data_IF_531490240383
#
_entry.id   IF_531490240383
#
_cell.length_a   1.000
_cell.length_b   1.000
_cell.length_c   1.000
_cell.angle_alpha   90.00
_cell.angle_beta   90.00
_cell.angle_gamma   90.00
#
_symmetry.space_group_name_H-M   'P 1'
#
loop_
_entity.id
_entity.type
_entity.pdbx_description
1 polymer ?
#
# COMPACT_ATOMS: atom_id res chain seq x y z
N UNK A 1 -5.11 25.62 -54.93
CA UNK A 1 -6.44 25.76 -56.25
C UNK A 1 -7.25 24.85 -56.12
N UNK A 2 -8.48 24.77 -55.64
CA UNK A 2 -10.05 24.13 -56.27
C UNK A 2 -10.53 23.46 -55.20
N UNK A 3 -11.05 23.69 -54.44
CA UNK A 3 -12.78 23.74 -54.35
C UNK A 3 -13.97 22.07 -54.86
N UNK A 4 -14.47 21.91 -53.87
CA UNK A 4 -15.78 21.58 -53.86
C UNK A 4 -16.20 20.47 -53.68
N UNK A 5 -17.67 20.13 -53.08
CA UNK A 5 -18.81 18.93 -53.04
C UNK A 5 -19.18 18.48 -51.82
N UNK A 6 -20.53 19.31 -51.52
CA UNK A 6 -20.99 19.13 -50.59
C UNK A 6 -22.50 17.89 -51.13
N UNK A 7 -22.77 16.67 -50.04
CA UNK A 7 -24.62 16.57 -50.37
C UNK A 7 -24.98 16.07 -49.56
N UNK A 8 -26.22 16.02 -49.16
CA UNK A 8 -26.94 16.21 -48.03
C UNK A 8 -28.24 15.14 -48.83
N UNK A 9 -28.79 14.15 -47.83
CA UNK A 9 -29.97 13.25 -48.50
C UNK A 9 -30.30 12.78 -47.33
N UNK A 10 -31.27 13.21 -45.97
CA UNK A 10 -32.47 13.29 -45.88
C UNK A 10 -33.25 11.33 -45.47
N UNK A 11 -34.06 11.82 -44.33
CA UNK A 11 -35.02 10.38 -44.02
C UNK A 11 -35.99 10.51 -44.91
N UNK A 12 -36.68 8.69 -44.60
CA UNK A 12 -38.05 9.10 -44.36
C UNK A 12 -38.68 8.80 -43.22
N UNK A 13 -39.75 9.05 -42.62
CA UNK A 13 -40.68 8.40 -41.76
C UNK A 13 -41.56 7.70 -41.68
N UNK A 14 -41.86 6.85 -40.79
CA UNK A 14 -43.07 6.35 -40.62
C UNK A 14 -43.72 6.04 -39.20
N UNK A 15 -45.10 6.01 -39.29
CA UNK A 15 -46.03 6.32 -37.88
C UNK A 15 -45.85 5.07 -36.98
N UNK A 16 -46.08 5.10 -35.46
CA UNK A 16 -47.27 5.19 -35.10
C UNK A 16 -47.37 3.11 -34.67
N UNK A 17 -47.24 2.96 -33.87
CA UNK A 17 -48.81 2.34 -33.00
C UNK A 17 -48.50 2.40 -30.91
N UNK A 18 -49.55 2.83 -30.68
CA UNK A 18 -49.85 2.22 -29.26
C UNK A 18 -50.14 0.94 -28.36
N UNK A 19 -49.34 1.05 -27.43
CA UNK A 19 -50.26 -0.45 -26.51
C UNK A 19 -49.57 0.03 -25.11
N UNK A 20 -50.65 0.56 -24.39
CA UNK A 20 -50.11 0.59 -23.27
C UNK A 20 -49.20 -0.65 -22.33
N UNK A 21 -48.73 -0.30 -21.49
CA UNK A 21 -49.23 -1.08 -20.01
C UNK A 21 -48.39 -0.45 -18.69
N UNK A 22 -49.53 0.02 -17.90
CA UNK A 22 -48.90 -0.20 -15.87
C UNK A 22 -47.94 0.31 -15.53
N UNK A 23 -47.62 1.66 -15.52
CA UNK A 23 -46.77 1.66 -14.04
C UNK A 23 -47.38 1.48 -12.34
N UNK A 24 -46.74 0.82 -11.90
CA UNK A 24 -46.95 0.49 -10.15
C UNK A 24 -46.88 1.68 -9.22
N UNK A 25 -47.47 2.04 -8.39
CA UNK A 25 -47.08 3.51 -7.62
C UNK A 25 -46.51 2.35 -6.39
N UNK A 26 -45.32 2.58 -5.69
CA UNK A 26 -45.39 2.46 -4.38
C UNK A 26 -46.29 3.25 -3.11
N UNK A 27 -46.90 2.69 -2.03
CA UNK A 27 -47.21 2.47 -1.38
C UNK A 27 -46.62 3.65 -0.22
N UNK A 28 -47.08 4.75 0.12
CA UNK A 28 -46.78 5.84 1.04
C UNK A 28 -47.44 5.73 2.56
N UNK A 29 -45.74 6.15 3.14
CA UNK A 29 -46.02 6.17 4.43
C UNK A 29 -47.54 6.55 5.25
N UNK A 30 -48.17 6.08 6.12
CA UNK A 30 -48.84 6.57 6.83
C UNK A 30 -49.59 5.63 7.52
N UNK A 31 -49.08 4.86 8.51
CA UNK A 31 -49.90 3.70 9.63
C UNK A 31 -48.77 3.57 10.93
N UNK A 32 -49.31 3.93 12.15
CA UNK A 32 -48.68 3.79 13.41
C UNK A 32 -47.80 4.75 13.60
N UNK A 33 -48.34 6.16 14.32
CA UNK A 33 -48.32 6.53 15.43
C UNK A 33 -49.31 5.92 16.35
N UNK A 34 -49.22 5.23 17.47
CA UNK A 34 -50.25 5.37 19.15
C UNK A 34 -49.25 4.43 19.72
N UNK A 35 -49.26 4.75 20.93
CA UNK A 35 -48.57 3.90 21.97
C UNK A 35 -47.31 3.99 22.88
N UNK A 36 -46.62 5.05 23.17
CA UNK A 36 -45.86 5.35 24.14
C UNK A 36 -47.00 5.20 25.32
N UNK A 37 -46.29 4.51 26.21
CA UNK A 37 -46.90 4.50 28.13
C UNK A 37 -46.30 2.99 28.27
N UNK A 38 -46.24 2.91 29.91
CA UNK A 38 -45.25 2.28 30.67
C UNK A 38 -44.30 1.70 30.75
N UNK A 39 -43.11 1.95 31.27
CA UNK A 39 -42.14 1.37 31.69
C UNK A 39 -42.46 0.14 32.21
N UNK A 40 -40.78 -1.02 32.12
CA UNK A 40 -40.99 -1.01 32.65
C UNK A 40 -39.22 -1.89 32.32
N UNK A 41 -37.93 -2.07 33.32
CA UNK A 41 -36.73 -2.62 33.21
C UNK A 41 -36.85 -4.03 33.48
N UNK A 42 -36.55 -4.37 32.14
CA UNK A 42 -35.57 -6.86 32.33
C UNK A 42 -34.25 -6.57 31.93
N UNK A 43 -33.94 -6.92 32.88
CA UNK A 43 -32.65 -7.53 33.07
C UNK A 43 -32.19 -8.66 31.97
N UNK A 44 -30.86 -8.99 31.64
CA UNK A 44 -30.69 -9.66 30.53
C UNK A 44 -30.88 -11.06 30.89
N UNK A 45 -31.39 -11.88 30.69
CA UNK A 45 -30.76 -13.78 30.77
C UNK A 45 -32.07 -13.99 29.63
N UNK A 46 -31.51 -14.49 28.63
CA UNK A 46 -31.55 -15.74 27.38
C UNK A 46 -30.83 -16.39 26.34
N UNK A 47 -30.08 -16.46 26.08
CA UNK A 47 -29.89 -17.13 24.73
C UNK A 47 -30.98 -17.32 23.73
N UNK A 48 -30.77 -17.01 22.68
CA UNK A 48 -31.62 -17.61 21.38
C UNK A 48 -30.25 -17.70 19.77
N UNK A 49 -30.03 -18.95 20.43
CA UNK A 49 -29.61 -19.36 19.04
C UNK A 49 -29.64 -19.16 17.63
N UNK A 50 -28.66 -18.78 16.88
CA UNK A 50 -28.94 -18.48 15.42
C UNK A 50 -28.01 -19.53 14.79
N UNK A 51 -27.75 -20.09 13.53
CA UNK A 51 -27.33 -21.45 13.19
C UNK A 51 -26.69 -20.80 12.32
N UNK A 52 -25.48 -21.54 12.21
CA UNK A 52 -24.42 -21.15 10.77
C UNK A 52 -24.17 -20.42 10.23
N UNK A 53 -23.09 -19.69 10.85
CA UNK A 53 -22.21 -19.01 9.82
C UNK A 53 -20.60 -19.45 9.97
N UNK A 54 -19.91 -19.61 8.52
CA UNK A 54 -18.89 -19.89 8.37
C UNK A 54 -18.34 -18.71 8.87
N UNK A 55 -17.42 -18.61 9.77
CA UNK A 55 -16.11 -17.90 10.37
C UNK A 55 -15.45 -18.05 10.86
N UNK A 56 -14.38 -18.76 9.87
CA UNK A 56 -12.93 -19.64 10.51
C UNK A 56 -11.88 -18.26 9.97
N UNK A 57 -11.75 -17.38 10.28
CA UNK A 57 -10.31 -17.03 10.44
C UNK A 57 -10.05 -16.49 11.98
N UNK A 58 -9.03 -18.11 12.19
CA UNK A 58 -7.84 -18.38 13.39
C UNK A 58 -7.66 -16.60 13.45
N UNK A 59 -7.96 -15.80 14.35
CA UNK A 59 -7.05 -15.15 15.31
C UNK A 59 -6.21 -15.59 16.31
N UNK A 60 -4.65 -15.80 15.26
CA UNK A 60 -4.00 -16.05 16.54
C UNK A 60 -3.32 -14.86 17.53
N UNK A 61 -4.00 -14.74 18.22
CA UNK A 61 -2.94 -13.58 19.45
C UNK A 61 -1.59 -14.03 19.12
N UNK A 62 -1.23 -12.56 18.73
CA UNK A 62 0.67 -12.21 17.90
C UNK A 62 1.15 -12.33 19.26
N UNK A 63 1.48 -13.68 19.70
CA UNK A 63 2.98 -13.45 20.92
C UNK A 63 4.11 -12.60 20.40
N UNK A 64 4.43 -12.04 21.07
CA UNK A 64 5.49 -10.77 21.46
C UNK A 64 6.91 -11.58 20.74
N UNK A 65 6.87 -11.39 19.39
CA UNK A 65 7.84 -11.84 18.63
C UNK A 65 9.01 -11.32 19.09
N UNK A 66 10.18 -12.09 19.91
CA UNK A 66 11.58 -11.38 19.86
C UNK A 66 12.06 -10.98 18.95
N UNK A 67 12.32 -9.78 18.39
CA UNK A 67 13.61 -9.69 17.69
C UNK A 67 14.82 -10.15 18.06
N UNK A 68 15.75 -10.57 17.15
CA UNK A 68 16.83 -11.70 17.60
C UNK A 68 17.64 -10.32 17.74
N UNK A 69 18.48 -10.32 19.24
CA UNK A 69 19.45 -9.65 19.10
C UNK A 69 20.93 -10.57 18.76
N UNK A 70 21.57 -10.00 17.65
CA UNK A 70 22.48 -10.73 16.85
C UNK A 70 23.87 -10.32 17.04
N UNK A 71 24.77 -11.19 17.61
CA UNK A 71 26.73 -11.09 17.75
C UNK A 71 27.30 -10.41 16.16
N UNK A 72 28.23 -10.21 16.33
CA UNK A 72 28.87 -9.36 14.95
C UNK A 72 29.86 -10.33 14.32
N UNK A 73 29.01 -11.77 14.13
CA UNK A 73 29.83 -12.53 13.71
C UNK A 73 29.17 -13.79 12.07
N UNK A 74 28.02 -12.77 11.69
CA UNK A 74 27.50 -13.87 10.48
C UNK A 74 28.06 -12.76 9.18
N UNK A 75 29.11 -14.09 8.90
CA UNK A 75 29.59 -13.02 7.82
C UNK A 75 28.88 -13.56 6.02
N UNK A 76 28.00 -14.55 6.03
CA UNK A 76 27.56 -15.28 4.94
C UNK A 76 26.31 -15.89 5.41
N UNK A 77 25.53 -15.61 4.02
CA UNK A 77 24.29 -16.60 4.20
C UNK A 77 23.65 -17.67 2.86
N UNK A 78 23.41 -18.78 3.01
CA UNK A 78 23.37 -19.72 1.79
C UNK A 78 21.74 -20.08 2.54
N UNK A 79 21.10 -19.84 0.92
CA UNK A 79 19.68 -20.56 1.26
C UNK A 79 19.81 -21.62 -0.59
N UNK A 80 19.77 -22.80 0.01
CA UNK A 80 19.42 -23.99 -0.89
C UNK A 80 17.81 -24.72 -1.54
N UNK A 81 17.97 -24.64 -2.80
CA UNK A 81 16.92 -25.54 -3.48
C UNK A 81 15.50 -24.96 -3.74
N UNK A 82 15.34 -23.67 -3.17
CA UNK A 82 13.77 -23.27 -3.32
C UNK A 82 13.70 -22.92 -4.49
N UNK A 83 12.37 -22.76 -5.08
CA UNK A 83 11.47 -22.19 -6.17
C UNK A 83 11.49 -20.38 -6.50
N UNK A 84 12.69 -20.18 -7.05
CA UNK A 84 13.02 -18.51 -6.90
C UNK A 84 12.07 -17.75 -7.60
N UNK A 85 11.72 -16.97 -7.18
CA UNK A 85 11.40 -15.37 -8.11
C UNK A 85 11.69 -14.32 -8.08
N UNK A 86 12.33 -13.55 -8.78
CA UNK A 86 13.29 -12.44 -9.02
C UNK A 86 12.78 -11.30 -9.57
N UNK A 87 11.38 -10.92 -9.88
CA UNK A 87 10.06 -11.38 -9.11
C UNK A 87 9.77 -12.89 -10.64
N UNK A 88 10.30 -12.85 -11.86
CA UNK A 88 10.37 -13.75 -12.48
C UNK A 88 10.50 -15.43 -12.25
N UNK A 89 9.92 -16.09 -12.55
CA UNK A 89 10.92 -17.03 -12.08
C UNK A 89 11.56 -17.83 -12.95
N UNK A 90 12.54 -18.24 -11.66
CA UNK A 90 13.97 -18.26 -11.71
C UNK A 90 13.75 -20.45 -11.94
N UNK A 91 12.68 -20.85 -11.65
CA UNK A 91 12.92 -22.24 -11.23
C UNK A 91 13.93 -22.59 -9.97
N UNK A 92 14.06 -23.48 -9.75
CA UNK A 92 15.01 -23.87 -8.69
C UNK A 92 16.29 -23.67 -8.46
N UNK A 93 16.40 -22.97 -7.35
CA UNK A 93 17.86 -22.42 -7.32
C UNK A 93 18.35 -21.98 -5.94
N UNK A 94 20.06 -22.29 -5.58
CA UNK A 94 20.43 -21.35 -4.52
C UNK A 94 20.37 -20.05 -4.54
N UNK A 95 20.34 -19.44 -3.31
CA UNK A 95 21.10 -17.96 -3.07
C UNK A 95 21.74 -17.75 -2.34
N UNK A 96 23.36 -16.65 -2.46
CA UNK A 96 24.03 -16.49 -1.11
C UNK A 96 24.12 -14.97 -0.92
N UNK A 97 24.39 -14.33 0.16
CA UNK A 97 24.41 -13.59 0.80
C UNK A 97 25.66 -13.41 1.38
N UNK A 98 26.17 -12.09 1.06
CA UNK A 98 27.58 -11.44 1.60
C UNK A 98 27.41 -10.19 2.36
N UNK A 99 27.62 -10.06 3.67
CA UNK A 99 27.68 -8.62 3.83
C UNK A 99 26.39 -7.41 3.54
N UNK A 100 25.12 -8.43 3.62
CA UNK A 100 23.84 -8.36 3.30
C UNK A 100 23.22 -7.90 1.69
N UNK A 101 24.22 -8.28 0.92
CA UNK A 101 24.23 -8.12 -0.39
C UNK A 101 24.15 -9.57 -1.15
N UNK A 102 23.33 -9.64 -2.07
CA UNK A 102 23.18 -11.36 -3.09
C UNK A 102 24.20 -11.04 -4.08
N UNK A 103 25.44 -12.21 -3.43
CA UNK A 103 26.76 -12.14 -4.49
C UNK A 103 26.15 -13.05 -5.69
N UNK A 104 25.50 -14.81 -5.28
CA UNK A 104 25.29 -15.75 -5.96
C UNK A 104 23.56 -15.66 -6.49
N UNK A 105 23.10 -16.59 -7.19
CA UNK A 105 22.29 -16.83 -7.81
C UNK A 105 22.18 -18.29 -8.92
N UNK A 106 21.81 -19.69 -8.35
CA UNK A 106 22.08 -20.12 -9.62
C UNK A 106 22.78 -21.82 -8.13
N UNK A 107 23.20 -22.73 -9.05
CA UNK A 107 23.15 -23.93 -8.15
C UNK A 107 24.53 -23.66 -7.75
N UNK A 108 25.09 -24.82 -6.86
CA UNK A 108 26.60 -25.17 -5.89
C UNK A 108 26.93 -23.51 -5.06
N UNK A 109 25.77 -23.31 -4.58
CA UNK A 109 26.30 -21.82 -3.66
C UNK A 109 26.71 -22.31 -2.63
N UNK A 110 27.48 -23.52 -1.80
CA UNK A 110 27.56 -23.70 -0.60
C UNK A 110 28.82 -24.19 -0.85
N UNK A 111 29.05 -24.59 -1.97
CA UNK A 111 30.52 -25.35 -2.41
C UNK A 111 31.35 -23.89 -2.76
N UNK A 112 30.82 -23.12 -3.45
CA UNK A 112 31.61 -21.86 -3.99
C UNK A 112 31.83 -21.04 -3.02
N UNK A 113 31.15 -20.91 -1.66
CA UNK A 113 31.43 -20.12 -0.08
C UNK A 113 32.00 -21.31 0.50
N UNK A 114 32.02 -22.53 0.43
CA UNK A 114 32.97 -22.99 1.49
C UNK A 114 33.79 -22.65 2.16
N UNK A 115 34.27 -22.95 3.37
CA UNK A 115 35.35 -22.35 4.34
C UNK A 115 34.91 -20.89 4.68
N UNK A 116 34.05 -19.96 3.92
CA UNK A 116 33.49 -18.78 4.68
C UNK A 116 33.00 -18.86 6.33
N UNK A 117 33.60 -18.53 7.06
CA UNK A 117 33.78 -18.25 8.53
C UNK A 117 32.39 -17.87 9.04
N UNK A 118 31.39 -18.53 9.79
CA UNK A 118 30.60 -17.95 9.81
C UNK A 118 29.14 -18.32 8.92
N UNK A 119 29.61 -18.83 7.82
CA UNK A 119 28.49 -19.20 6.98
C UNK A 119 27.11 -19.77 7.43
N UNK A 120 26.23 -19.23 7.41
CA UNK A 120 24.68 -20.35 7.34
C UNK A 120 23.91 -20.54 6.68
N UNK A 121 23.74 -21.73 7.06
CA UNK A 121 22.99 -22.46 5.55
C UNK A 121 21.13 -23.36 5.66
N UNK A 122 20.57 -22.66 4.81
CA UNK A 122 19.43 -22.57 4.66
C UNK A 122 18.96 -23.88 4.13
N UNK A 123 17.92 -24.54 4.09
CA UNK A 123 17.51 -25.42 3.21
C UNK A 123 15.94 -25.35 3.11
N UNK A 124 16.08 -24.90 1.25
CA UNK A 124 14.62 -24.20 1.22
C UNK A 124 13.67 -25.09 0.23
N UNK A 125 13.94 -26.21 0.09
CA UNK A 125 12.97 -27.43 -0.67
C UNK A 125 12.02 -27.05 -0.15
N UNK A 126 11.08 -27.58 -1.17
CA UNK A 126 9.83 -27.24 -1.44
C UNK A 126 9.18 -25.92 -1.24
N UNK A 127 9.95 -25.21 -0.43
CA UNK A 127 9.52 -23.50 -0.45
C UNK A 127 9.78 -22.85 -2.10
N UNK A 128 9.27 -21.48 -1.50
CA UNK A 128 9.31 -20.76 -2.50
C UNK A 128 9.91 -19.52 -1.94
N UNK A 129 10.72 -18.74 -2.33
CA UNK A 129 11.95 -17.56 -2.08
C UNK A 129 11.28 -16.43 -2.87
N UNK A 130 10.82 -15.17 -2.41
CA UNK A 130 10.26 -14.31 -3.29
C UNK A 130 11.03 -12.76 -2.71
N UNK A 131 11.16 -11.63 -3.53
CA UNK A 131 11.95 -10.74 -2.73
C UNK A 131 11.43 -10.26 -1.51
N UNK A 132 11.97 -9.57 -0.53
CA UNK A 132 11.23 -8.74 0.72
C UNK A 132 10.09 -7.57 -0.09
N UNK A 133 9.30 -7.76 0.47
CA UNK A 133 7.98 -6.61 -0.03
C UNK A 133 8.17 -5.21 0.51
N UNK A 134 7.70 -4.31 -0.61
CA UNK A 134 7.79 -2.68 0.04
C UNK A 134 7.13 -1.96 -0.05
N UNK A 135 6.66 -1.43 1.22
CA UNK A 135 5.44 -0.73 1.89
C UNK A 135 5.54 0.69 1.84
N UNK A 136 5.18 1.57 0.75
CA UNK A 136 5.28 2.56 0.32
C UNK A 136 4.71 3.30 1.19
N UNK A 137 3.64 3.47 2.21
CA UNK A 137 2.15 3.99 2.50
C UNK A 137 2.12 3.54 4.25
N UNK A 138 2.90 3.58 4.99
CA UNK A 138 2.47 3.07 6.55
C UNK A 138 2.77 4.32 7.52
N UNK A 139 2.15 4.12 8.55
CA UNK A 139 2.34 5.10 9.97
C UNK A 139 2.62 4.39 10.72
N UNK A 140 4.36 4.88 10.85
CA UNK A 140 5.20 4.12 11.50
C UNK A 140 4.67 4.95 13.22
N UNK A 141 4.16 5.75 13.22
CA UNK A 141 4.07 6.34 14.56
C UNK A 141 2.66 6.05 15.46
N UNK A 142 1.65 5.60 14.41
CA UNK A 142 0.20 4.92 14.60
C UNK A 142 -0.09 6.76 13.72
N UNK A 143 -1.49 6.19 13.27
CA UNK A 143 -2.45 7.24 12.69
C UNK A 143 -3.56 7.68 13.75
N UNK A 144 -4.63 7.85 12.70
CA UNK A 144 -6.50 7.78 12.94
C UNK A 144 -6.41 9.02 13.87
N UNK A 145 -5.73 9.97 14.48
CA UNK A 145 -6.52 10.89 15.47
C UNK A 145 -7.62 11.97 14.90
N UNK A 146 -8.14 11.53 13.61
CA UNK A 146 -9.12 12.10 13.44
C UNK A 146 -10.46 11.83 14.00
N UNK A 147 -10.70 10.71 14.91
CA UNK A 147 -11.92 10.08 15.51
C UNK A 147 -11.43 10.66 16.62
N UNK A 148 -11.03 11.77 17.35
CA UNK A 148 -10.58 11.87 18.68
C UNK A 148 -10.12 10.95 19.02
N UNK A 149 -9.01 11.14 20.84
CA UNK A 149 -8.68 10.68 21.48
C UNK A 149 -8.27 8.83 21.69
N UNK A 150 -9.36 8.23 21.03
CA UNK A 150 -9.77 6.86 21.03
C UNK A 150 -9.18 6.30 19.95
N UNK A 151 -9.21 7.13 19.20
CA UNK A 151 -8.32 6.88 17.52
C UNK A 151 -7.18 6.91 17.58
N UNK A 152 -6.22 7.28 18.29
CA UNK A 152 -4.82 7.16 18.59
C UNK A 152 -4.52 6.01 18.99
N UNK A 153 -3.31 5.43 17.47
CA UNK A 153 -3.11 4.08 17.58
C UNK A 153 -1.43 4.31 17.75
N UNK A 154 -0.89 3.29 18.60
CA UNK A 154 0.59 3.34 18.97
C UNK A 154 1.59 3.15 17.90
N UNK A 155 2.87 3.75 18.46
CA UNK A 155 3.69 3.01 17.14
C UNK A 155 4.16 1.94 17.12
N UNK A 156 4.30 1.72 15.43
CA UNK A 156 5.11 0.05 15.03
C UNK A 156 5.61 0.15 15.38
N UNK A 157 5.84 -1.61 15.85
CA UNK A 157 7.33 -1.96 15.97
C UNK A 157 8.08 -2.64 14.67
N UNK A 158 9.03 -3.26 15.35
CA UNK A 158 9.61 -3.82 13.94
C UNK A 158 9.01 -4.87 13.46
N UNK A 159 8.97 -5.97 14.24
CA UNK A 159 8.02 -7.33 14.28
C UNK A 159 6.85 -6.87 13.55
N UNK A 160 6.16 -5.82 13.45
CA UNK A 160 4.67 -5.50 12.64
C UNK A 160 5.11 -5.66 11.18
N UNK A 161 6.10 -5.83 10.83
CA UNK A 161 6.60 -5.35 9.31
C UNK A 161 7.60 -6.89 9.15
N UNK A 162 8.38 -7.01 9.53
CA UNK A 162 8.95 -8.27 9.31
C UNK A 162 8.54 -9.19 9.47
N UNK A 163 7.91 -9.78 10.27
CA UNK A 163 6.57 -11.04 10.24
C UNK A 163 5.82 -11.11 9.14
N UNK A 164 5.88 -10.13 8.11
CA UNK A 164 4.75 -10.25 6.71
C UNK A 164 5.44 -10.00 5.98
N UNK A 165 6.53 -10.13 5.85
CA UNK A 165 7.37 -10.12 4.59
C UNK A 165 7.92 -8.44 4.23
N UNK A 166 7.23 -7.50 4.95
CA UNK A 166 8.05 -6.36 4.59
C UNK A 166 9.11 -5.85 4.81
N UNK A 167 10.39 -5.98 4.47
CA UNK A 167 11.27 -5.14 4.32
C UNK A 167 11.87 -4.42 4.31
N UNK A 168 11.31 -3.53 3.44
CA UNK A 168 11.24 -1.92 3.10
C UNK A 168 9.73 -1.24 3.44
N UNK A 169 10.24 0.03 4.28
CA UNK A 169 8.81 0.84 4.27
C UNK A 169 9.30 2.51 4.49
N UNK A 170 7.37 2.86 3.70
CA UNK A 170 8.19 4.38 4.04
C UNK A 170 7.05 5.11 5.04
N UNK A 171 7.56 5.47 5.84
CA UNK A 171 6.94 6.24 7.23
C UNK A 171 6.12 7.73 6.62
N UNK A 172 4.74 7.29 6.79
CA UNK A 172 4.56 8.85 6.65
C UNK A 172 3.48 9.28 8.00
N UNK A 173 3.16 11.21 7.37
CA UNK A 173 2.06 11.59 8.94
C UNK A 173 0.76 11.59 8.23
N UNK A 174 -0.33 11.50 8.44
CA UNK A 174 -1.74 11.29 8.22
C UNK A 174 -2.25 12.81 8.69
N UNK A 175 -3.55 12.58 9.30
CA UNK A 175 -4.15 14.27 9.68
C UNK A 175 -3.66 14.69 10.61
N UNK A 176 -3.82 13.83 11.57
CA UNK A 176 -2.45 14.90 12.86
C UNK A 176 -1.28 15.25 12.44
N UNK A 177 -0.57 16.23 12.11
CA UNK A 177 0.30 16.89 12.31
C UNK A 177 1.03 18.03 13.26
N UNK A 178 0.16 17.63 14.47
CA UNK A 178 -0.28 18.84 15.75
C UNK A 178 1.08 18.12 16.76
N UNK A 179 0.13 16.90 17.06
CA UNK A 179 0.77 16.13 18.03
C UNK A 179 1.84 14.21 17.48
N UNK A 180 1.64 14.90 15.68
CA UNK A 180 2.78 14.05 15.58
C UNK A 180 3.81 14.86 14.45
N UNK A 181 4.84 14.55 14.25
CA UNK A 181 6.10 15.69 14.20
C UNK A 181 6.83 14.85 13.04
N UNK A 182 7.76 15.71 12.54
CA UNK A 182 8.59 14.78 11.20
C UNK A 182 9.96 14.05 12.09
N UNK A 183 10.51 14.71 13.70
CA UNK A 183 11.68 14.96 13.80
C UNK A 183 11.28 13.43 14.77
N UNK A 184 10.39 13.54 15.01
CA UNK A 184 10.02 11.79 16.15
C UNK A 184 9.76 10.59 14.63
N UNK A 185 9.30 11.00 13.59
CA UNK A 185 8.85 9.99 12.66
C UNK A 185 10.30 9.70 11.94
N UNK A 186 11.16 10.51 11.82
CA UNK A 186 12.59 10.42 11.19
C UNK A 186 13.26 9.44 12.38
N UNK A 187 13.25 10.08 13.84
CA UNK A 187 13.72 8.82 15.20
C UNK A 187 13.52 7.55 15.05
N UNK A 188 11.91 7.49 14.80
CA UNK A 188 11.30 6.25 14.66
C UNK A 188 11.69 5.41 13.38
N UNK A 189 12.43 6.41 12.37
CA UNK A 189 12.76 5.64 11.13
C UNK A 189 13.95 4.68 11.49
N UNK A 190 14.99 5.92 11.69
CA UNK A 190 16.22 5.21 12.37
C UNK A 190 16.12 4.00 13.57
N UNK A 191 15.26 3.90 14.30
CA UNK A 191 14.85 2.62 15.38
C UNK A 191 14.51 1.46 14.09
N UNK A 192 13.92 1.70 13.30
CA UNK A 192 13.26 0.48 12.34
C UNK A 192 14.66 0.02 11.70
N UNK A 193 15.07 0.74 11.17
CA UNK A 193 16.54 0.84 10.89
C UNK A 193 17.69 -0.19 11.35
N UNK A 194 17.73 0.11 12.66
CA UNK A 194 19.03 -0.56 13.64
C UNK A 194 18.10 -2.04 13.69
N UNK A 195 16.89 -1.83 13.59
CA UNK A 195 16.48 -3.40 13.75
C UNK A 195 16.11 -4.27 12.81
N UNK A 196 16.83 -3.78 11.01
CA UNK A 196 16.72 -4.42 10.07
C UNK A 196 15.85 -4.18 9.30
N UNK A 197 14.82 -3.26 9.18
CA UNK A 197 13.87 -2.43 8.31
C UNK A 197 14.61 -1.62 7.60
N UNK A 198 15.00 -1.86 6.12
CA UNK A 198 15.08 -0.24 5.10
C UNK A 198 13.73 0.75 5.74
N UNK A 199 14.19 1.48 6.28
CA UNK A 199 13.17 2.66 6.90
C UNK A 199 13.18 4.12 6.11
N UNK A 200 12.53 4.41 5.06
CA UNK A 200 12.59 5.83 4.83
C UNK A 200 11.25 6.55 4.97
N UNK A 201 11.25 7.82 4.60
CA UNK A 201 10.22 8.13 5.29
C UNK A 201 9.50 9.78 4.10
N UNK A 202 8.32 10.41 3.72
CA UNK A 202 8.66 11.40 3.40
C UNK A 202 8.09 12.43 4.67
N UNK A 203 8.66 13.32 3.97
CA UNK A 203 8.62 14.73 4.54
C UNK A 203 7.26 15.65 4.09
N UNK A 204 6.98 16.60 5.17
CA UNK A 204 5.52 17.14 5.16
C UNK A 204 4.74 16.58 5.91
N UNK A 205 3.32 16.60 5.86
CA UNK A 205 2.38 15.87 5.90
C UNK A 205 1.15 16.26 5.14
N UNK A 206 -0.52 16.25 5.48
CA UNK A 206 -1.40 16.69 4.79
C UNK A 206 -1.39 18.23 4.92
N UNK A 207 -1.39 18.58 5.86
CA UNK A 207 -1.47 20.42 5.41
C UNK A 207 -0.66 20.88 4.65
N UNK A 208 -0.65 22.17 3.61
CA UNK A 208 -0.53 22.97 3.06
C UNK A 208 -0.13 24.35 3.59
N UNK A 209 0.30 25.29 3.34
CA UNK A 209 1.85 25.00 3.16
C UNK A 209 2.11 23.73 4.70
N UNK A 210 2.97 22.92 4.15
CA UNK A 210 3.91 21.51 4.91
C UNK A 210 5.07 21.81 6.32
N UNK A 211 5.32 21.73 7.10
CA UNK A 211 6.31 21.89 7.84
C UNK A 211 7.26 21.07 7.82
N UNK A 212 8.42 21.16 6.92
CA UNK A 212 9.70 20.42 7.09
C UNK A 212 10.72 20.02 7.75
N UNK A 213 11.96 19.46 8.03
CA UNK A 213 12.52 19.36 8.88
C UNK A 213 13.56 20.54 8.82
N UNK A 214 14.08 21.19 7.67
CA UNK A 214 15.24 21.93 7.54
C UNK A 214 14.24 23.08 6.76
N UNK A 215 12.78 23.37 6.92
CA UNK A 215 12.16 24.44 6.45
C UNK A 215 11.92 24.13 4.76
N UNK A 216 12.09 23.24 4.37
CA UNK A 216 12.13 23.12 2.82
C UNK A 216 11.89 21.27 2.64
N UNK A 217 11.02 20.97 1.74
CA UNK A 217 11.23 19.40 1.45
C UNK A 217 12.17 19.67 0.48
N UNK A 218 12.93 20.27 -0.39
CA UNK A 218 13.63 20.59 -1.17
C UNK A 218 15.20 20.43 -0.09
N UNK A 219 15.44 21.02 1.10
CA UNK A 219 16.23 20.59 1.92
C UNK A 219 16.24 19.15 2.46
N UNK A 220 15.52 18.54 2.87
CA UNK A 220 14.77 17.89 3.65
C UNK A 220 15.65 16.15 2.70
N UNK A 221 14.56 16.35 1.42
CA UNK A 221 15.13 15.29 0.43
C UNK A 221 16.66 15.53 0.15
N UNK A 222 17.17 16.52 -0.05
CA UNK A 222 18.96 16.90 -0.42
C UNK A 222 19.80 16.50 0.32
N UNK A 223 19.43 16.90 1.98
CA UNK A 223 20.23 16.72 2.96
C UNK A 223 20.44 15.39 4.03
N UNK A 224 18.86 14.60 4.41
CA UNK A 224 18.72 13.66 4.62
C UNK A 224 18.26 12.45 3.84
N UNK A 225 19.15 11.43 4.56
CA UNK A 225 18.85 9.91 3.12
C UNK A 225 17.96 9.31 3.42
N UNK A 226 17.16 9.22 4.35
CA UNK A 226 16.15 8.86 4.73
C UNK A 226 14.61 9.58 3.93
N UNK A 227 14.73 10.55 3.80
CA UNK A 227 13.79 11.71 3.24
C UNK A 227 13.95 11.66 1.61
N UNK A 228 12.79 11.22 0.83
CA UNK A 228 12.41 10.68 -0.11
C UNK A 228 11.86 11.24 -1.21
N UNK A 229 10.83 11.89 -0.48
CA UNK A 229 9.72 12.74 -1.18
C UNK A 229 8.89 13.48 0.07
N UNK A 230 7.90 13.91 -0.55
CA UNK A 230 6.97 14.86 0.00
C UNK A 230 5.65 13.75 0.79
N UNK A 231 4.80 13.70 1.80
CA UNK A 231 3.86 13.59 2.15
C UNK A 231 2.72 15.02 1.71
N UNK A 232 1.79 14.59 0.78
CA UNK A 232 0.37 15.87 1.04
C UNK A 232 -0.63 15.25 0.70
N UNK A 233 -1.53 16.10 0.61
CA UNK A 233 -3.38 15.95 0.73
C UNK A 233 -4.14 16.79 -0.82
N UNK A 234 -4.61 15.81 -1.07
CA UNK A 234 -5.42 16.49 -2.37
C UNK A 234 -7.35 16.13 -2.15
N UNK A 235 -8.09 16.76 -2.48
CA UNK A 235 -9.53 16.25 -2.24
C UNK A 235 -10.10 15.52 -1.08
N UNK A 236 -9.42 16.28 -0.21
CA UNK A 236 -9.49 15.80 1.38
C UNK A 236 -10.44 16.81 1.97
N UNK A 237 -11.44 16.07 2.74
CA UNK A 237 -12.17 17.09 3.55
C UNK A 237 -11.55 17.97 4.87
N UNK A 238 -10.76 17.42 5.70
CA UNK A 238 -9.70 17.83 6.14
C UNK A 238 -8.72 18.51 6.19
N UNK A 239 -7.99 18.28 5.00
CA UNK A 239 -7.04 18.82 4.12
C UNK A 239 -7.39 19.11 2.92
N UNK A 240 -7.88 20.21 2.49
CA UNK A 240 -8.62 19.89 0.95
C UNK A 240 -7.58 20.69 0.38
N UNK A 241 -6.59 21.56 1.02
CA UNK A 241 -5.98 22.56 -0.01
C UNK A 241 -5.89 22.76 -1.40
N UNK A 242 -6.39 23.83 -1.37
CA UNK A 242 -7.34 24.50 -2.21
C UNK A 242 -6.66 25.85 -2.87
N UNK A 243 -5.33 25.67 -2.11
CA UNK A 243 -4.13 26.89 -2.51
C UNK A 243 -3.78 26.40 -3.95
N UNK A 244 -3.68 26.68 -4.97
CA UNK A 244 -2.98 26.33 -6.11
C UNK A 244 -1.66 26.97 -5.88
N UNK A 245 -1.33 28.13 -5.01
CA UNK A 245 0.35 28.34 -4.93
C UNK A 245 0.95 27.51 -3.71
N UNK A 246 0.28 27.52 -2.65
CA UNK A 246 1.07 26.14 -1.85
C UNK A 246 1.56 24.49 -2.59
N UNK A 247 0.15 24.70 -3.36
CA UNK A 247 0.79 23.08 -3.80
C UNK A 247 1.74 23.25 -5.06
N UNK A 248 1.91 24.46 -6.28
CA UNK A 248 2.80 24.51 -7.04
C UNK A 248 3.94 24.94 -6.51
N UNK A 249 3.85 25.77 -5.45
CA UNK A 249 5.50 25.64 -4.45
C UNK A 249 5.99 24.73 -4.05
N UNK A 250 5.28 23.49 -3.43
CA UNK A 250 6.08 22.07 -3.03
C UNK A 250 6.20 21.24 -4.12
N UNK A 251 5.37 21.41 -5.70
CA UNK A 251 6.02 21.00 -7.17
C UNK A 251 7.15 21.15 -7.47
N UNK A 252 7.08 22.77 -7.18
CA UNK A 252 8.66 23.40 -7.78
C UNK A 252 9.87 22.50 -6.83
N UNK A 253 9.65 22.88 -5.63
CA UNK A 253 10.48 22.18 -4.21
C UNK A 253 10.83 21.01 -4.67
N UNK A 254 10.02 20.17 -5.17
CA UNK A 254 10.52 18.47 -5.46
C UNK A 254 11.39 18.00 -7.02
N UNK A 255 10.74 18.75 -7.84
CA UNK A 255 11.42 18.96 -8.95
C UNK A 255 12.88 19.35 -8.58
N UNK A 256 12.74 20.12 -8.18
CA UNK A 256 14.15 20.70 -8.16
C UNK A 256 15.40 19.78 -6.97
N UNK A 257 14.89 18.92 -5.82
CA UNK A 257 15.24 18.09 -4.71
C UNK A 257 15.48 16.78 -5.91
N UNK A 258 14.75 16.53 -7.09
CA UNK A 258 14.74 15.18 -7.84
C UNK A 258 16.47 16.03 -8.42
N UNK A 259 16.55 17.15 -9.54
CA UNK A 259 17.58 17.27 -10.22
C UNK A 259 18.91 17.64 -8.84
N UNK A 260 18.59 17.90 -7.85
CA UNK A 260 19.67 18.58 -6.50
C UNK A 260 20.60 17.31 -6.38
N UNK A 261 19.57 15.79 -5.51
CA UNK A 261 19.76 15.25 -4.75
C UNK A 261 20.04 13.44 -5.46
N UNK A 262 19.75 13.81 -7.06
CA UNK A 262 19.62 12.55 -7.25
C UNK A 262 18.47 11.07 -7.03
N UNK A 263 17.67 11.70 -5.75
CA UNK A 263 16.48 10.98 -5.44
C UNK A 263 15.52 10.84 -6.38
N UNK A 264 14.40 9.87 -6.03
CA UNK A 264 12.89 9.98 -7.09
C UNK A 264 12.31 11.11 -6.36
N UNK A 265 12.03 11.68 -4.98
CA UNK A 265 11.75 12.99 -4.77
C UNK A 265 10.14 12.85 -5.01
N UNK A 266 9.94 11.85 -4.38
CA UNK A 266 8.57 11.67 -4.95
C UNK A 266 7.17 12.35 -4.19
N UNK A 267 6.35 13.02 -5.00
CA UNK A 267 4.66 13.38 -4.27
C UNK A 267 4.19 12.18 -4.02
N UNK A 268 4.03 11.49 -2.55
CA UNK A 268 2.97 10.63 -2.28
C UNK A 268 1.64 11.46 -1.89
N UNK A 269 0.50 11.34 -2.51
CA UNK A 269 -0.54 12.18 -2.01
C UNK A 269 -1.52 11.62 -1.87
N UNK A 270 -1.96 11.46 -0.52
CA UNK A 270 -3.44 11.07 -0.23
C UNK A 270 -4.85 12.03 -1.10
N UNK A 271 -5.70 11.14 -1.30
CA UNK A 271 -6.43 11.62 -1.89
C UNK A 271 -7.95 11.63 -0.92
N UNK A 272 -8.42 12.38 -0.92
CA UNK A 272 -9.90 12.00 -0.47
C UNK A 272 -10.97 12.12 -1.66
N UNK A 273 -12.23 12.57 -0.73
CA UNK A 273 -13.29 11.72 -1.66
C UNK A 273 -13.98 13.01 -2.13
N UNK A 274 -13.38 14.55 -2.15
CA UNK A 274 -14.19 15.72 -2.71
C UNK A 274 -13.81 15.67 -4.39
N UNK A 275 -15.17 15.91 -5.11
CA UNK A 275 -15.58 16.13 -6.39
C UNK A 275 -14.25 16.34 -7.41
N UNK A 276 -13.21 17.40 -7.29
CA UNK A 276 -11.87 17.68 -7.64
C UNK A 276 -11.09 16.32 -7.42
N UNK A 277 -11.42 15.56 -6.82
CA UNK A 277 -10.14 14.08 -7.17
C UNK A 277 -9.11 14.37 -7.73
N UNK A 278 -7.76 13.89 -8.63
CA UNK A 278 -6.65 14.04 -8.76
C UNK A 278 -6.41 15.40 -9.78
N UNK A 279 -7.57 15.86 -9.80
CA UNK A 279 -7.51 17.07 -11.13
C UNK A 279 -6.40 18.02 -10.64
N UNK A 280 -6.16 18.43 -9.35
CA UNK A 280 -5.25 18.92 -9.00
C UNK A 280 -3.50 18.57 -9.09
N UNK A 281 -3.64 17.65 -8.96
CA UNK A 281 -1.93 16.98 -9.38
C UNK A 281 -2.04 16.34 -11.19
N UNK A 282 -2.28 16.06 -11.62
CA UNK A 282 -2.82 16.42 -13.34
C UNK A 282 -2.68 17.85 -13.59
N UNK A 283 -2.70 18.45 -12.74
CA UNK A 283 -3.05 20.29 -13.34
C UNK A 283 -1.52 20.59 -13.07
N UNK A 284 -0.67 20.28 -11.84
CA UNK A 284 0.61 19.78 -11.68
C UNK A 284 1.68 19.44 -12.89
N UNK A 285 0.93 18.52 -13.36
CA UNK A 285 1.83 17.75 -14.73
C UNK A 285 1.70 19.07 -16.01
N UNK A 286 0.49 19.16 -16.51
CA UNK A 286 -0.05 19.66 -17.44
C UNK A 286 0.69 21.22 -17.35
N UNK A 287 0.75 22.13 -16.40
CA UNK A 287 0.63 23.54 -15.92
C UNK A 287 2.22 23.75 -15.13
N UNK A 288 2.74 23.17 -14.88
CA UNK A 288 3.90 23.16 -14.17
C UNK A 288 5.49 21.86 -14.60
N UNK A 289 4.78 21.31 -15.64
CA UNK A 289 6.19 20.30 -16.43
C UNK A 289 6.13 19.38 -14.92
N UNK A 290 5.42 19.30 -13.80
CA UNK A 290 6.17 18.35 -12.73
C UNK A 290 5.96 16.36 -14.16
N UNK A 291 7.18 16.00 -13.69
CA UNK A 291 7.05 14.52 -14.35
C UNK A 291 6.27 14.10 -13.67
N UNK A 292 5.30 13.36 -14.39
CA UNK A 292 3.90 12.37 -14.02
C UNK A 292 4.40 11.12 -13.16
N UNK A 293 5.71 10.59 -13.58
CA UNK A 293 6.33 9.55 -12.68
C UNK A 293 6.81 9.68 -11.17
N UNK A 294 7.11 10.94 -10.61
CA UNK A 294 7.08 12.42 -9.44
C UNK A 294 5.72 11.76 -9.15
N UNK A 295 4.56 11.50 -9.37
CA UNK A 295 3.38 11.81 -8.73
C UNK A 295 2.68 10.50 -8.18
N UNK A 296 2.39 9.99 -6.89
CA UNK A 296 1.79 8.97 -6.47
C UNK A 296 0.94 9.57 -5.87
N UNK A 297 -0.77 9.53 -6.70
CA UNK A 297 -2.10 9.42 -6.07
C UNK A 297 -2.43 8.31 -5.22
N UNK A 298 -2.73 8.39 -3.90
CA UNK A 298 -3.13 6.90 -3.09
C UNK A 298 -4.10 6.96 -2.87
N UNK A 299 -4.75 5.94 -2.18
CA UNK A 299 -6.24 5.60 -1.85
C UNK A 299 -7.10 5.63 -3.09
N UNK A 300 -6.67 5.45 -4.43
CA UNK A 300 -7.42 5.67 -5.60
C UNK A 300 -8.72 4.50 -5.98
N UNK A 301 -8.25 3.29 -5.06
CA UNK A 301 -9.33 2.14 -5.38
C UNK A 301 -10.71 2.31 -4.74
N UNK A 302 -11.59 3.55 -5.05
CA UNK A 302 -12.89 3.53 -4.66
C UNK A 302 -13.42 3.29 -5.59
N UNK A 303 -15.49 3.23 -5.47
CA UNK A 303 -16.24 2.70 -6.03
C UNK A 303 -16.62 4.25 -6.94
N UNK A 304 -17.08 4.52 -8.38
CA UNK A 304 -17.92 5.64 -8.94
C UNK A 304 -18.90 6.07 -8.27
N UNK A 305 -19.59 5.45 -7.75
CA UNK A 305 -20.92 6.04 -6.27
C UNK A 305 -20.38 6.65 -5.36
N UNK A 306 -19.02 6.77 -5.09
CA UNK A 306 -19.06 7.28 -3.98
C UNK A 306 -17.92 8.86 -4.62
N UNK A 307 -16.86 8.34 -5.56
CA UNK A 307 -16.16 9.40 -5.90
C UNK A 307 -15.27 8.95 -7.37
N UNK A 308 -15.22 10.30 -8.00
CA UNK A 308 -14.59 10.03 -9.31
C UNK A 308 -12.68 9.40 -9.60
N UNK A 309 -12.27 9.48 -8.02
CA UNK A 309 -11.33 9.23 -8.02
C UNK A 309 -10.51 8.11 -9.05
N UNK A 310 -11.14 7.03 -8.86
CA UNK A 310 -10.42 5.84 -9.93
C UNK A 310 -10.79 6.07 -11.25
N UNK A 311 -11.09 6.45 -11.66
CA UNK A 311 -11.44 6.80 -13.47
C UNK A 311 -10.51 7.90 -13.56
N UNK A 312 -10.66 9.02 -13.03
CA UNK A 312 -9.02 10.09 -12.83
C UNK A 312 -8.21 8.76 -12.84
N UNK A 313 -8.12 8.22 -12.09
CA UNK A 313 -6.34 7.42 -11.59
C UNK A 313 -6.08 6.70 -12.78
N UNK A 314 -6.76 6.07 -13.60
CA UNK A 314 -7.25 5.07 -14.64
C UNK A 314 -6.14 6.30 -15.73
N UNK A 315 -7.07 7.21 -15.81
CA UNK A 315 -6.43 7.79 -16.94
C UNK A 315 -5.14 8.99 -16.78
N UNK A 316 -4.46 9.03 -15.44
CA UNK A 316 -3.42 9.53 -15.28
C UNK A 316 -2.53 7.94 -15.00
N UNK A 317 -2.68 7.12 -14.85
CA UNK A 317 -1.59 5.96 -15.30
C UNK A 317 -1.75 5.31 -16.54
N UNK A 318 -2.19 5.36 -17.30
CA UNK A 318 -2.37 5.21 -18.56
C UNK A 318 -1.23 6.28 -19.32
N UNK A 319 -1.32 7.59 -18.94
CA UNK A 319 -0.45 8.64 -19.44
C UNK A 319 0.98 8.82 -18.55
N UNK A 320 1.61 7.82 -17.73
CA UNK A 320 3.06 7.54 -17.84
C UNK A 320 2.60 8.23 -15.91
N UNK A 321 2.18 8.19 -15.62
CA UNK A 321 1.48 8.30 -14.06
C UNK A 321 1.70 6.95 -13.46
N UNK A 322 2.05 7.03 -12.34
CA UNK A 322 1.75 5.92 -11.43
C UNK A 322 0.83 5.87 -10.42
N UNK A 323 -0.02 4.90 -9.80
CA UNK A 323 -0.88 4.88 -9.13
C UNK A 323 -1.07 4.12 -8.11
N UNK A 324 -1.13 4.22 -7.04
CA UNK A 324 -1.48 3.53 -5.76
C UNK A 324 -2.86 3.23 -4.59
N UNK A 325 -3.04 1.71 -4.83
CA UNK A 325 -4.34 1.17 -4.86
C UNK A 325 -3.94 0.62 -2.98
N UNK A 326 -4.32 0.91 -1.94
CA UNK A 326 -4.85 0.83 -0.90
C UNK A 326 -5.67 -0.37 0.04
N UNK A 327 -4.42 -1.36 0.35
CA UNK A 327 -4.95 -2.43 0.62
C UNK A 327 -6.40 -2.18 1.82
N UNK A 328 -6.46 -1.81 2.41
CA UNK A 328 -7.24 -1.13 3.52
C UNK A 328 -8.37 -0.68 3.14
N UNK A 329 -8.46 -0.16 2.27
CA UNK A 329 -9.37 0.68 1.39
C UNK A 329 -10.12 -0.78 0.71
N UNK A 330 -10.27 -1.61 1.57
CA UNK A 330 -10.91 -2.85 0.66
C UNK A 330 -12.37 -2.78 1.55
N UNK A 331 -13.25 -3.85 0.53
CA UNK A 331 -14.48 -3.94 1.20
C UNK A 331 -14.30 -5.17 2.18
N UNK A 332 -13.60 -6.11 1.93
CA UNK A 332 -12.90 -7.08 2.72
C UNK A 332 -12.91 -6.24 4.43
N UNK A 333 -12.23 -5.40 4.44
CA UNK A 333 -11.64 -4.39 5.45
C UNK A 333 -12.80 -3.85 5.89
N UNK A 334 -14.32 -3.39 5.48
CA UNK A 334 -15.44 -3.44 5.96
C UNK A 334 -15.11 -1.63 5.55
N UNK A 335 -14.48 -1.41 4.61
CA UNK A 335 -14.54 -0.19 3.57
C UNK A 335 -15.53 -0.19 2.67
N UNK A 336 -16.76 0.19 2.02
CA UNK A 336 -18.36 -0.06 1.57
C UNK A 336 -17.99 0.61 0.09
N UNK A 337 -16.95 2.07 0.63
CA UNK A 337 -16.84 3.01 -0.52
C UNK A 337 -15.59 2.57 -1.23
N UNK A 338 -14.97 1.67 -0.97
CA UNK A 338 -13.41 1.36 -1.66
C UNK A 338 -13.80 -0.27 -2.93
N UNK A 339 -12.83 -0.60 -3.57
CA UNK A 339 -12.70 -1.60 -4.66
C UNK A 339 -11.60 -2.41 -3.98
N UNK A 340 -12.09 -3.59 -3.70
CA UNK A 340 -10.53 -4.67 -3.42
C UNK A 340 -9.66 -4.16 -4.57
N UNK A 341 -8.51 -4.57 -3.92
CA UNK A 341 -6.81 -4.36 -5.27
C UNK A 341 -7.45 -5.65 -6.04
N UNK A 342 -7.65 -6.95 -5.90
CA UNK A 342 -7.85 -7.68 -6.55
C UNK A 342 -8.99 -7.02 -8.34
N UNK A 343 -10.10 -6.70 -7.47
CA UNK A 343 -10.80 -6.18 -8.34
C UNK A 343 -10.64 -4.76 -9.32
N UNK A 344 -9.80 -3.96 -7.93
CA UNK A 344 -9.29 -2.42 -9.13
C UNK A 344 -8.22 -2.95 -9.58
N UNK A 345 -7.00 -3.76 -9.31
CA UNK A 345 -5.94 -4.47 -10.43
C UNK A 345 -6.14 -4.93 -11.53
N UNK A 346 -7.37 -5.89 -11.75
CA UNK A 346 -8.40 -6.31 -12.63
C UNK A 346 -8.65 -5.40 -13.33
N UNK A 347 -9.69 -4.17 -13.08
CA UNK A 347 -10.37 -3.58 -13.97
C UNK A 347 -9.09 -2.44 -14.45
N UNK A 348 -8.13 -2.15 -13.85
CA UNK A 348 -7.22 -1.43 -14.39
C UNK A 348 -6.08 -1.78 -15.66
N UNK A 349 -5.93 -3.07 -15.64
CA UNK A 349 -5.33 -3.78 -16.56
C UNK A 349 -6.16 -3.94 -17.75
N UNK A 350 -7.71 -4.57 -17.57
CA UNK A 350 -8.74 -4.02 -18.93
C UNK A 350 -8.95 -3.15 -19.24
N UNK A 351 -8.48 -2.25 -18.84
CA UNK A 351 -8.80 -0.14 -19.66
C UNK A 351 -7.43 -0.31 -19.88
N UNK A 352 -6.46 -0.65 -20.36
CA UNK A 352 -5.20 -0.69 -20.57
C UNK A 352 -4.03 -0.08 -20.01
N UNK A 353 -3.71 0.02 -18.57
CA UNK A 353 -3.24 0.42 -17.53
C UNK A 353 -1.89 -0.46 -17.24
N UNK A 354 -0.44 0.35 -17.80
CA UNK A 354 0.60 -0.83 -17.59
C UNK A 354 0.93 -1.65 -16.37
N UNK A 355 1.22 -2.81 -16.30
CA UNK A 355 1.35 -2.91 -15.17
C UNK A 355 2.28 -2.10 -14.41
N UNK A 356 3.27 -1.93 -15.06
CA UNK A 356 4.32 -1.17 -14.21
C UNK A 356 3.95 0.17 -13.50
N UNK A 357 2.46 1.04 -13.72
CA UNK A 357 2.15 1.67 -13.37
C UNK A 357 1.60 1.65 -12.28
N UNK A 358 1.35 0.38 -11.57
CA UNK A 358 0.41 -0.24 -10.27
C UNK A 358 1.45 -0.16 -9.46
N UNK A 359 0.94 -0.12 -8.15
CA UNK A 359 1.29 0.00 -6.71
C UNK A 359 -0.05 -0.21 -5.47
N UNK A 360 0.90 -1.09 -5.08
CA UNK A 360 -0.19 -1.60 -3.62
C UNK A 360 0.84 -1.03 -1.93
N UNK A 361 -0.10 -0.65 -1.24
CA UNK A 361 0.38 -0.34 -0.03
C UNK A 361 -0.93 -0.65 0.89
N UNK A 362 -0.18 -0.40 2.12
CA UNK A 362 -1.48 -0.74 3.64
C UNK A 362 -2.20 0.36 3.81
N UNK A 363 -1.23 1.65 3.91
CA UNK A 363 -1.81 2.47 5.23
C UNK A 363 -1.89 2.01 6.10
N UNK A 364 -1.40 1.05 6.62
CA UNK A 364 -1.26 0.03 8.11
C UNK A 364 -0.49 0.83 9.56
N UNK A 365 -1.49 0.75 10.31
CA UNK A 365 -1.05 1.26 11.86
C UNK A 365 -2.05 2.75 11.72
N UNK A 366 -3.25 2.34 11.24
CA UNK A 366 -4.09 3.51 11.22
C UNK A 366 -5.71 2.78 12.00
N UNK A 367 -6.11 3.51 12.26
CA UNK A 367 -7.79 2.45 12.66
C UNK A 367 -8.70 2.83 11.78
N UNK A 368 -8.63 1.55 11.25
CA UNK A 368 -9.78 1.71 9.74
C UNK A 368 -11.17 1.89 11.29
N UNK A 369 -12.25 2.19 10.53
CA UNK A 369 -13.65 2.04 11.28
C UNK A 369 -14.34 0.42 10.61
N UNK A 370 -15.19 0.61 11.96
CA UNK A 370 -15.90 -0.82 11.45
C UNK A 370 -17.45 -0.39 11.82
N UNK A 371 -17.61 -0.99 10.72
CA UNK A 371 -19.50 -0.50 10.51
C UNK A 371 -20.59 -1.73 10.86
N UNK A 372 -21.63 -1.57 11.20
CA UNK A 372 -22.64 -2.67 10.67
C UNK A 372 -23.45 -2.82 9.73
N UNK A 373 -24.09 -3.35 9.42
CA UNK A 373 -25.17 -3.49 8.12
C UNK A 373 -26.43 -2.70 7.75
N UNK A 374 -26.19 -1.98 8.95
CA UNK A 374 -26.83 -0.06 8.61
C UNK A 374 -25.55 0.98 8.70
N UNK A 375 -24.52 0.67 8.44
CA UNK A 375 -23.64 1.92 8.24
C UNK A 375 -23.58 2.77 9.64
N UNK A 376 -23.82 2.44 10.81
CA UNK A 376 -23.24 2.78 11.56
C UNK A 376 -22.08 2.19 12.05
N UNK A 377 -21.01 3.09 13.45
CA UNK A 377 -19.87 2.77 13.60
C UNK A 377 -19.80 2.15 14.70
N UNK A 378 -19.50 1.09 14.96
CA UNK A 378 -19.46 -0.18 16.16
C UNK A 378 -18.09 0.31 16.45
N UNK A 379 -16.84 0.90 16.26
CA UNK A 379 -15.68 1.04 17.01
C UNK A 379 -14.28 0.78 15.57
N UNK A 380 -13.34 0.85 16.09
CA UNK A 380 -11.85 0.99 15.20
C UNK A 380 -11.39 -0.24 15.56
N UNK A 381 -10.82 -0.75 14.34
CA UNK A 381 -9.88 -1.61 13.86
C UNK A 381 -8.51 -1.31 13.25
N UNK A 382 -7.28 -1.52 13.99
CA UNK A 382 -6.30 -1.32 14.00
C UNK A 382 -5.77 -2.15 12.54
N UNK A 383 -5.08 -1.27 11.49
CA UNK A 383 -5.43 -2.20 10.36
C UNK A 383 -3.55 -2.65 10.07
N UNK A 384 -3.06 -3.75 9.93
CA UNK A 384 -2.16 -4.41 10.19
C UNK A 384 -1.15 -4.60 8.72
N UNK A 385 0.05 -4.38 9.68
CA UNK A 385 1.17 -4.72 7.58
C UNK A 385 0.59 -5.84 6.92
N UNK A 386 0.36 -6.95 7.38
CA UNK A 386 -0.08 -8.21 7.09
C UNK A 386 -1.38 -8.45 5.54
N UNK A 387 -1.78 -7.02 5.60
CA UNK A 387 -2.82 -6.52 4.58
C UNK A 387 -1.88 -6.73 3.27
N UNK A 388 -0.67 -6.47 3.05
CA UNK A 388 0.10 -6.10 1.95
C UNK A 388 -0.05 -7.47 1.24
N UNK A 389 0.82 -8.30 1.94
CA UNK A 389 0.97 -9.87 1.49
C UNK A 389 -0.14 -10.87 1.43
N UNK A 390 -0.99 -10.22 2.48
CA UNK A 390 -2.69 -10.54 1.91
C UNK A 390 -2.91 -10.50 0.44
N UNK A 391 -2.77 -8.96 0.49
CA UNK A 391 -3.45 -8.73 -0.96
C UNK A 391 -2.63 -9.23 -2.05
N UNK A 392 -1.64 -9.08 -2.45
CA UNK A 392 -0.68 -10.05 -3.10
C UNK A 392 -0.92 -11.21 -3.34
N UNK A 393 -1.20 -12.03 -2.07
CA UNK A 393 -1.68 -13.36 -2.64
C UNK A 393 -3.26 -13.66 -3.12
N UNK A 394 -4.05 -12.52 -2.79
CA UNK A 394 -5.39 -12.69 -3.33
C UNK A 394 -5.25 -12.03 -4.78
N UNK A 395 -4.48 -11.36 -4.99
CA UNK A 395 -4.50 -11.08 -6.35
C UNK A 395 -3.76 -12.70 -7.53
N UNK A 396 -3.09 -13.57 -6.72
CA UNK A 396 -3.07 -14.78 -7.76
C UNK A 396 -4.19 -15.43 -7.20
N UNK A 397 -4.79 -15.69 -6.07
CA UNK A 397 -5.97 -16.65 -6.17
C UNK A 397 -7.17 -16.19 -6.15
N UNK A 398 -7.72 -15.07 -6.31
CA UNK A 398 -9.09 -14.39 -6.40
C UNK A 398 -8.75 -13.64 -8.28
N UNK A 399 -7.94 -13.20 -8.43
CA UNK A 399 -7.85 -12.12 -10.09
C UNK A 399 -6.77 -13.10 -11.11
N UNK A 400 -6.45 -14.50 -10.78
CA UNK A 400 -6.03 -15.42 -11.28
C UNK A 400 -4.65 -14.44 -11.84
N UNK A 401 -4.01 -13.48 -11.29
CA UNK A 401 -2.71 -12.84 -11.68
C UNK A 401 -1.48 -13.81 -11.47
N UNK A 402 -0.84 -14.08 -12.36
CA UNK A 402 0.54 -15.14 -11.90
C UNK A 402 1.37 -14.39 -11.22
N UNK A 403 2.10 -15.25 -10.37
CA UNK A 403 3.09 -14.76 -9.02
C UNK A 403 3.66 -13.44 -9.28
N UNK A 404 4.57 -13.73 -10.44
CA UNK A 404 5.43 -12.50 -10.81
C UNK A 404 4.81 -11.64 -11.21
N UNK A 405 3.97 -11.39 -11.79
CA UNK A 405 3.04 -10.13 -12.19
C UNK A 405 2.76 -9.47 -10.97
N UNK A 406 2.24 -10.40 -9.75
CA UNK A 406 1.69 -10.16 -8.26
C UNK A 406 2.46 -9.23 -8.22
N UNK A 407 3.92 -10.43 -7.44
CA UNK A 407 4.71 -9.53 -6.81
C UNK A 407 5.12 -8.14 -6.91
N UNK A 408 5.53 -8.16 -8.53
CA UNK A 408 5.81 -6.47 -9.33
C UNK A 408 5.22 -5.17 -8.21
N UNK A 409 3.82 -5.34 -8.08
CA UNK A 409 2.71 -4.16 -7.40
C UNK A 409 3.34 -3.93 -5.74
N UNK A 410 4.08 -4.46 -5.10
CA UNK A 410 5.01 -4.63 -3.72
C UNK A 410 6.20 -4.83 -3.40
N UNK A 411 7.48 -4.79 -4.88
CA UNK A 411 8.18 -5.08 -5.50
C UNK A 411 8.88 -4.04 -6.12
N UNK A 412 9.36 -4.20 -7.47
CA UNK A 412 10.09 -3.70 -8.17
C UNK A 412 9.05 -3.05 -9.26
N UNK A 413 7.80 -2.43 -9.26
CA UNK A 413 7.44 -1.32 -9.46
C UNK A 413 7.35 -0.37 -8.53
N UNK A 414 7.25 -0.30 -6.85
CA UNK A 414 7.45 -0.29 -5.74
C UNK A 414 8.69 0.83 -5.65
N UNK A 415 9.94 0.08 -5.91
CA UNK A 415 11.36 0.13 -5.97
C UNK A 415 12.10 1.36 -7.14
N UNK A 416 11.33 1.32 -8.11
CA UNK A 416 11.76 1.70 -9.60
C UNK A 416 11.06 3.57 -9.13
N UNK A 417 9.44 3.35 -8.63
CA UNK A 417 9.01 5.18 -7.66
C UNK A 417 9.88 5.33 -7.06
N UNK A 418 10.08 4.74 -6.01
CA UNK A 418 11.11 5.24 -4.81
C UNK A 418 12.39 5.64 -5.25
N UNK A 419 13.35 5.32 -6.54
CA UNK A 419 14.01 5.14 -7.03
C UNK A 419 15.44 4.80 -6.23
N UNK A 420 14.70 3.06 -5.85
CA UNK A 420 15.57 2.21 -5.10
C UNK A 420 15.57 1.38 -5.83
N UNK A 421 15.14 1.32 -7.03
CA UNK A 421 15.21 -0.10 -8.17
C UNK A 421 16.70 0.10 -8.40
N UNK A 422 17.91 -0.98 -8.69
CA UNK A 422 19.21 -1.45 -8.66
C UNK A 422 19.26 -2.04 -7.55
N UNK A 423 18.69 -1.81 -6.12
CA UNK A 423 19.29 -2.32 -4.79
C UNK A 423 17.92 -2.83 -4.08
N UNK A 424 16.99 -2.75 -4.18
CA UNK A 424 15.73 -2.87 -4.06
C UNK A 424 14.48 -3.97 -4.60
N UNK A 425 13.90 -4.79 -4.20
CA UNK A 425 12.76 -4.75 -4.89
C UNK A 425 12.78 -6.02 -5.89
N UNK A 426 13.91 -6.60 -5.72
CA UNK A 426 14.27 -7.91 -7.09
C UNK A 426 15.22 -8.44 -6.57
N UNK A 427 15.63 -9.67 -6.26
CA UNK A 427 16.49 -10.58 -5.93
C UNK A 427 17.49 -10.46 -7.58
N UNK A 428 18.74 -10.13 -7.19
CA UNK A 428 19.68 -9.99 -8.12
C UNK A 428 20.68 -9.70 -7.63
N UNK A 429 21.75 -9.94 -8.55
CA UNK A 429 23.31 -9.80 -7.75
C UNK A 429 23.82 -8.46 -7.43
N UNK A 430 24.12 -8.05 -6.02
CA UNK A 430 24.30 -6.50 -5.79
C UNK A 430 23.59 -6.13 -5.37
N UNK A 431 22.19 -6.65 -4.84
CA UNK A 431 20.63 -5.92 -4.76
C UNK A 431 20.93 -6.37 -2.72
N UNK A 432 20.53 -5.69 -2.30
CA UNK A 432 20.35 -5.98 -0.67
C UNK A 432 19.78 -7.50 -0.92
N UNK A 433 20.09 -8.36 0.35
CA UNK A 433 19.56 -9.67 0.49
C UNK A 433 18.48 -9.70 1.15
N UNK A 434 17.53 -8.71 0.96
CA UNK A 434 16.14 -9.38 1.06
C UNK A 434 14.94 -9.76 0.58
N UNK A 435 15.15 -10.87 1.54
CA UNK A 435 14.18 -12.20 1.05
C UNK A 435 13.05 -12.88 1.75
N UNK A 436 11.81 -13.51 1.39
CA UNK A 436 10.70 -13.69 2.16
C UNK A 436 10.28 -15.65 1.62
N UNK A 437 10.59 -16.11 2.34
CA UNK A 437 10.29 -17.97 2.27
C UNK A 437 9.12 -18.39 2.46
N UNK A 438 8.16 -18.65 2.03
CA UNK A 438 7.27 -18.88 1.72
C UNK A 438 6.97 -20.56 1.83
N UNK A 439 6.26 -21.75 2.67
CA UNK A 439 5.97 -22.79 3.07
C UNK A 439 5.09 -22.89 1.56
N UNK A 440 4.32 -24.53 1.80
CA UNK A 440 3.73 -25.08 0.40
C UNK A 440 2.35 -24.20 0.47
N UNK A 441 1.59 -23.51 1.71
CA UNK A 441 0.31 -23.02 2.10
C UNK A 441 0.60 -21.39 1.93
N UNK A 442 1.51 -20.90 0.95
CA UNK A 442 1.54 -19.67 1.36
C UNK A 442 2.17 -18.70 2.29
N UNK A 443 2.37 -19.68 3.62
CA UNK A 443 2.51 -18.70 4.57
C UNK A 443 4.14 -18.45 4.29
N UNK A 444 4.50 -17.18 5.02
CA UNK A 444 5.47 -16.84 6.03
C UNK A 444 6.27 -17.48 6.57
N UNK A 445 7.64 -18.42 6.23
CA UNK A 445 8.42 -18.68 7.29
C UNK A 445 9.51 -18.69 7.86
N UNK A 446 9.91 -17.55 6.71
CA UNK A 446 11.83 -17.16 7.21
C UNK A 446 12.02 -15.55 6.44
N UNK A 447 11.76 -14.17 6.89
CA UNK A 447 12.31 -13.30 6.28
C UNK A 447 13.45 -12.80 6.51
N UNK A 448 14.43 -12.51 5.57
CA UNK A 448 15.60 -11.80 5.69
C UNK A 448 15.62 -10.61 5.16
N UNK A 449 16.38 -9.77 6.08
CA UNK A 449 16.35 -8.33 5.89
C UNK A 449 18.35 -8.30 5.65
N UNK A 450 18.24 -8.13 4.19
CA UNK A 450 20.31 -7.70 4.36
C UNK A 450 20.95 -8.67 5.03
N UNK A 451 20.63 -9.79 4.39
CA UNK A 451 21.44 -10.89 4.46
C UNK A 451 21.49 -11.36 5.94
N UNK A 452 20.28 -10.60 6.75
CA UNK A 452 20.20 -11.82 8.44
C UNK A 452 18.48 -12.08 8.60
N UNK A 453 18.74 -12.83 9.09
CA UNK A 453 17.41 -14.09 9.46
C UNK A 453 16.80 -12.95 10.25
N UNK A 454 15.80 -12.49 9.88
CA UNK A 454 14.90 -11.31 10.58
C UNK A 454 13.51 -11.46 11.44
N UNK A 455 13.61 -13.19 10.84
CA UNK A 455 12.17 -13.51 11.55
C UNK A 455 11.72 -15.37 11.07
N UNK A 456 11.24 -15.50 11.70
CA UNK A 456 11.53 -17.39 11.50
C UNK A 456 10.14 -17.88 12.10
N UNK A 457 9.39 -18.61 11.34
CA UNK A 457 8.24 -19.18 12.03
C UNK A 457 8.51 -19.95 13.26
N UNK A 458 7.68 -19.89 14.07
CA UNK A 458 7.97 -21.19 15.18
C UNK A 458 9.18 -21.01 15.98
N UNK A 459 10.11 -19.91 16.17
CA UNK A 459 11.00 -19.79 17.26
C UNK A 459 10.13 -18.93 17.87
N UNK A 460 9.27 -18.87 18.99
CA UNK A 460 9.01 -18.56 20.43
C UNK A 460 10.21 -18.97 21.33
N UNK A 461 10.91 -17.94 21.66
CA UNK A 461 12.22 -18.47 22.91
C UNK A 461 11.77 -19.29 23.73
N UNK A 462 13.30 -20.78 23.74
CA UNK A 462 13.73 -21.68 24.54
C UNK A 462 13.86 -20.82 26.06
#
# INVERSE_FOLDING_TARGET
MGLDGRRVLEKPLYRSDRRQRHAARPPSLKSLHQRVSAGQELRPDHAIGVPGSVSGYPHHAIGQSAVLNHSPQETGLVIEGGELFAPESFGVASIAAIAGVTTWIGEGATDRLAGLPGLKTIDARGMRIIPGLIDQHIHFLGGGDANGPLGRVPELTPDMLLSTGTTTAVGVLGVDNETRDLRLLLRKAHELRNSGVSAYLYSGGMPLPARHLMGSVCADVSFIDQVIGAKSAVAERLHPNRSWHDLAELAGELMRARALSGKAAVLHCHVGSLPEAIEPLMRLVTELGMPPDQIVPTHVNRTPDFSPVFGQAIAFAKNGGTIDMTCCVSRIDGNLAGVDVPEAVKHCLEEGVPLGNITISTDGNIPATVRDIKGRALGYRVVPPSVLFRDVMRLVHESGLALEKALTLATTNVARVLGLAGRKGQIALGHDADYVLLGPDDSIQMVIARGRIVFRRGEQGA
#
